data_IF_619867712755
#
_entry.id   IF_619867712755
#
_cell.length_a   1.000
_cell.length_b   1.000
_cell.length_c   1.000
_cell.angle_alpha   90.00
_cell.angle_beta   90.00
_cell.angle_gamma   90.00
#
_symmetry.space_group_name_H-M   'P 1'
#
loop_
_entity.id
_entity.type
_entity.pdbx_description
1 polymer ?
#
# COMPACT_ATOMS: atom_id res chain seq x y z
N UNK A 1 -5.26 -11.79 -10.27
CA UNK A 1 -5.10 -11.51 -8.73
C UNK A 1 -3.62 -12.08 -8.66
N UNK A 2 -3.87 -13.28 -8.69
CA UNK A 2 -2.66 -14.54 -8.81
C UNK A 2 -1.06 -14.06 -8.57
N UNK A 3 -1.14 -12.99 -9.54
CA UNK A 3 0.59 -12.44 -9.77
C UNK A 3 0.34 -11.60 -8.43
N UNK A 4 -0.26 -11.21 -7.49
CA UNK A 4 -0.21 -10.24 -6.65
C UNK A 4 -0.03 -10.61 -5.61
N UNK A 5 -0.79 -12.47 -5.26
CA UNK A 5 -0.72 -13.21 -3.74
C UNK A 5 0.41 -13.99 -4.28
N UNK A 6 1.12 -14.25 -5.35
CA UNK A 6 2.27 -14.86 -5.51
C UNK A 6 3.54 -13.94 -4.61
N UNK A 7 3.49 -12.46 -4.97
CA UNK A 7 4.44 -11.57 -4.42
C UNK A 7 4.28 -11.46 -3.21
N UNK A 8 2.71 -11.34 -2.81
CA UNK A 8 2.54 -10.96 -1.07
C UNK A 8 3.26 -12.55 -0.33
N UNK A 9 3.14 -13.68 -0.74
CA UNK A 9 3.61 -14.83 -0.49
C UNK A 9 5.28 -14.52 -0.31
N UNK A 10 5.63 -14.24 -1.36
CA UNK A 10 7.18 -14.01 -1.08
C UNK A 10 7.63 -12.81 -0.31
N UNK A 11 6.91 -11.87 0.48
CA UNK A 11 7.02 -10.89 1.28
C UNK A 11 6.60 -11.27 2.66
N UNK A 12 5.93 -12.64 2.78
CA UNK A 12 5.32 -12.60 3.91
C UNK A 12 4.35 -12.31 4.82
N UNK A 13 3.36 -12.37 4.05
CA UNK A 13 1.93 -10.88 3.87
C UNK A 13 0.58 -11.48 3.51
N UNK A 14 0.21 -11.63 4.69
CA UNK A 14 -1.44 -12.31 4.17
C UNK A 14 -2.41 -11.58 3.82
N UNK A 15 -2.36 -11.72 2.60
CA UNK A 15 -3.38 -10.56 1.72
C UNK A 15 -5.17 -10.55 2.52
N UNK A 16 -4.88 -10.02 3.07
CA UNK A 16 -6.76 -9.68 3.91
C UNK A 16 -7.25 -8.75 3.04
N UNK A 17 -8.81 -8.06 3.27
CA UNK A 17 -9.55 -7.23 2.39
C UNK A 17 -9.00 -6.29 2.62
N UNK A 18 -8.22 -5.67 3.70
CA UNK A 18 -7.41 -4.38 3.75
C UNK A 18 -6.49 -4.04 3.01
N UNK A 19 -6.00 -5.14 2.87
CA UNK A 19 -4.15 -5.15 1.74
C UNK A 19 -4.68 -5.27 0.33
N UNK A 20 -6.10 -5.62 -0.26
CA UNK A 20 -6.94 -5.65 -1.36
C UNK A 20 -7.09 -4.23 -1.51
N UNK A 21 -7.83 -3.34 -0.75
CA UNK A 21 -8.34 -2.17 -0.79
C UNK A 21 -7.12 -1.43 -0.75
N UNK A 22 -5.90 -1.32 -0.47
CA UNK A 22 -4.33 -0.29 -0.71
C UNK A 22 -4.16 -0.86 -2.10
N UNK A 23 -4.14 -1.88 -2.61
CA UNK A 23 -3.78 -2.54 -3.64
C UNK A 23 -4.31 -1.75 -4.74
N UNK A 24 -5.93 -2.04 -4.75
CA UNK A 24 -6.72 -1.57 -5.87
C UNK A 24 -6.43 0.30 -5.91
N UNK A 25 -6.41 0.85 -4.50
CA UNK A 25 -6.23 2.20 -4.27
C UNK A 25 -4.46 2.78 -5.42
N UNK A 26 -3.62 2.01 -4.77
CA UNK A 26 -2.31 1.90 -5.54
C UNK A 26 -2.51 2.29 -7.11
N UNK A 27 -2.94 1.32 -7.83
CA UNK A 27 -3.65 0.55 -9.02
C UNK A 27 -4.15 2.12 -9.22
N UNK A 28 -5.46 2.16 -9.16
CA UNK A 28 -6.24 3.15 -9.31
C UNK A 28 -5.29 5.14 -9.69
N UNK A 29 -4.98 4.97 -8.49
CA UNK A 29 -3.94 5.93 -8.58
C UNK A 29 -2.77 6.03 -9.58
N UNK A 30 -2.20 5.10 -10.07
CA UNK A 30 -1.32 4.66 -11.47
C UNK A 30 -1.97 4.96 -12.42
N UNK A 31 -3.03 4.36 -12.41
CA UNK A 31 -3.38 4.44 -13.30
C UNK A 31 -4.21 5.82 -14.01
N UNK A 32 -4.43 6.87 -12.95
CA UNK A 32 -4.72 8.27 -13.01
C UNK A 32 -3.75 8.89 -13.38
N UNK A 33 -2.76 9.13 -12.50
CA UNK A 33 -1.79 10.18 -12.26
C UNK A 33 -0.30 9.41 -13.22
N UNK A 34 -0.39 8.20 -13.32
CA UNK A 34 0.71 7.58 -14.22
C UNK A 34 2.20 7.28 -12.80
N UNK A 35 1.94 7.66 -11.86
CA UNK A 35 2.97 7.75 -10.62
C UNK A 35 2.19 6.98 -9.48
N UNK A 36 3.62 6.27 -9.00
CA UNK A 36 3.30 5.41 -7.95
C UNK A 36 3.41 6.42 -6.34
N UNK A 37 2.25 6.39 -5.73
CA UNK A 37 2.09 6.96 -4.13
C UNK A 37 3.35 6.98 -3.22
N UNK A 38 3.39 8.23 -2.35
CA UNK A 38 4.47 7.82 -1.58
C UNK A 38 3.66 7.37 -0.05
N UNK A 39 4.23 7.06 0.59
CA UNK A 39 3.56 6.73 2.19
C UNK A 39 3.01 7.58 2.31
N UNK A 40 3.08 9.06 2.10
CA UNK A 40 2.38 9.93 2.79
C UNK A 40 1.04 9.93 2.71
N UNK A 41 0.55 9.84 0.96
CA UNK A 41 -0.40 9.71 0.54
C UNK A 41 -1.52 8.37 1.16
N UNK A 42 -0.67 8.10 0.95
CA UNK A 42 -1.32 6.49 1.30
C UNK A 42 -1.75 6.53 2.95
N UNK A 43 -1.15 6.73 3.76
CA UNK A 43 -1.44 7.21 4.90
C UNK A 43 -2.59 8.30 5.03
N UNK A 44 -2.91 8.91 4.50
CA UNK A 44 -3.39 10.33 4.29
C UNK A 44 -4.81 10.03 3.86
N UNK A 45 -4.67 8.60 3.12
CA UNK A 45 -6.00 8.35 1.93
C UNK A 45 -6.61 7.61 3.18
N UNK A 46 -5.66 6.20 3.92
CA UNK A 46 -6.02 5.46 5.05
C UNK A 46 -6.67 6.08 6.25
N UNK A 47 -5.93 7.45 6.88
CA UNK A 47 -6.73 8.09 7.56
C UNK A 47 -8.22 8.85 7.05
N UNK A 48 -8.34 9.34 6.08
CA UNK A 48 -9.34 9.67 6.19
C UNK A 48 -10.54 8.76 5.41
N UNK A 49 -10.41 7.84 5.22
CA UNK A 49 -11.14 6.93 4.95
C UNK A 49 -11.46 5.90 6.39
N UNK A 50 -10.50 5.74 7.34
CA UNK A 50 -11.15 5.21 8.58
C UNK A 50 -11.47 6.03 9.71
N UNK A 51 -11.62 7.38 9.15
CA UNK A 51 -11.24 8.42 10.29
C UNK A 51 -10.76 8.30 11.50
N UNK A 52 -9.04 7.64 11.60
CA UNK A 52 -8.44 7.83 12.36
C UNK A 52 -7.42 9.06 12.00
N UNK A 53 -6.12 8.77 13.28
CA UNK A 53 -5.39 9.89 13.04
C UNK A 53 -4.18 9.53 12.48
N UNK A 54 -3.31 10.63 11.41
CA UNK A 54 -2.27 9.96 10.80
C UNK A 54 -1.70 9.15 11.27
N UNK A 55 -1.16 9.16 12.69
CA UNK A 55 -0.13 8.54 13.68
C UNK A 55 -0.89 6.69 13.57
N UNK A 56 -2.02 6.62 13.78
CA UNK A 56 -2.88 5.54 14.12
C UNK A 56 -3.05 4.89 12.70
N UNK A 57 -3.16 5.82 11.82
CA UNK A 57 -3.08 5.03 9.97
C UNK A 57 -1.59 4.79 10.07
N UNK A 58 -0.50 4.99 10.20
CA UNK A 58 1.09 4.94 9.74
C UNK A 58 0.83 3.64 10.73
N UNK A 59 0.86 3.45 12.12
CA UNK A 59 1.04 2.15 13.00
C UNK A 59 -0.32 0.74 12.06
N UNK A 60 -1.34 1.28 11.68
CA UNK A 60 -1.98 0.09 11.07
C UNK A 60 -1.41 -0.30 9.71
N UNK A 61 -0.90 0.69 8.67
CA UNK A 61 -0.02 0.53 7.78
C UNK A 61 1.13 -0.46 7.81
N UNK A 62 2.06 -0.06 8.62
CA UNK A 62 2.94 -0.68 9.25
C UNK A 62 2.98 -1.84 10.08
N UNK A 63 1.58 -2.17 10.64
CA UNK A 63 0.92 -3.71 11.26
C UNK A 63 0.78 -4.78 10.21
N UNK A 64 0.03 -3.97 8.52
CA UNK A 64 -0.38 -5.36 7.97
C UNK A 64 0.84 -5.19 6.61
N UNK A 65 1.97 -4.00 6.30
CA UNK A 65 2.98 -3.98 5.38
C UNK A 65 4.38 -3.52 6.53
N UNK A 66 4.66 -4.71 7.39
CA UNK A 66 6.28 -4.42 8.08
C UNK A 66 7.41 -3.86 7.68
N UNK A 67 7.95 -4.38 6.30
CA UNK A 67 8.82 -3.72 5.91
C UNK A 67 8.75 -2.38 4.94
N UNK A 68 7.64 -2.36 5.32
CA UNK A 68 7.32 -0.79 4.71
C UNK A 68 6.22 -0.95 3.93
N UNK A 69 4.86 0.39 4.30
CA UNK A 69 4.07 -0.26 3.44
C UNK A 69 3.63 0.63 2.11
N UNK A 70 4.46 1.23 1.64
CA UNK A 70 4.14 2.13 0.55
C UNK A 70 5.53 0.45 -0.54
N UNK A 71 6.62 0.44 0.42
CA UNK A 71 6.88 -0.55 -0.55
C UNK A 71 6.44 -2.29 -0.90
N UNK A 72 5.95 -2.40 0.30
CA UNK A 72 5.53 -3.64 -0.24
C UNK A 72 4.14 -3.47 -0.73
N UNK A 73 3.35 -2.38 -0.27
CA UNK A 73 1.89 -2.24 -1.14
C UNK A 73 2.14 -2.22 -2.93
N UNK A 74 3.14 -1.38 -3.09
CA UNK A 74 3.55 -1.07 -4.37
C UNK A 74 3.74 -2.35 -5.05
N UNK A 75 4.68 -2.65 -4.79
CA UNK A 75 4.96 -4.31 -5.10
C UNK A 75 4.13 -5.45 -5.47
N UNK A 76 3.20 -5.46 -4.32
CA UNK A 76 2.18 -6.08 -4.15
C UNK A 76 1.19 -5.75 -5.55
N UNK A 77 1.01 -4.51 -5.36
CA UNK A 77 0.34 -3.98 -6.70
C UNK A 77 0.99 -3.81 -8.38
N UNK A 78 1.88 -4.66 -8.32
CA UNK A 78 2.60 -4.34 -9.11
C UNK A 78 3.32 -3.17 -10.26
N UNK A 79 3.35 -2.15 -9.32
CA UNK A 79 3.49 -0.67 -9.37
C UNK A 79 5.35 -0.94 -9.87
N UNK A 80 5.63 -0.06 -10.42
CA UNK A 80 6.94 0.44 -9.92
C UNK A 80 7.48 0.56 -8.89
N UNK A 81 8.66 1.04 -8.37
CA UNK A 81 9.80 1.03 -6.91
C UNK A 81 9.14 2.70 -7.08
N UNK A 82 8.22 3.03 -5.75
CA UNK A 82 8.15 4.42 -5.56
C UNK A 82 9.15 4.98 -4.90
N UNK A 83 9.32 6.16 -6.12
CA UNK A 83 10.61 6.88 -6.25
C UNK A 83 10.42 8.26 -4.72
N UNK A 84 11.01 8.15 -3.98
CA UNK A 84 11.02 9.04 -2.57
C UNK A 84 10.99 8.78 -0.81
N UNK A 85 11.60 7.10 -1.01
CA UNK A 85 12.69 6.67 0.34
C UNK A 85 13.90 7.44 0.13
N UNK A 86 14.04 8.71 0.97
CA UNK A 86 15.18 9.26 1.58
C UNK A 86 15.03 9.21 2.58
#
# INVERSE_FOLDING_TARGET
EDVAVKIAEGEDIAMEEGHWDLVKFLRNYYKEYQIAPAVKVLTKAVASEKGMDKKEASEFLYAMFPKGPALQACKIAGLPKPTGCV
#
